data_IF_392040947077
#
_entry.id   IF_392040947077
#
_cell.length_a   1.000
_cell.length_b   1.000
_cell.length_c   1.000
_cell.angle_alpha   90.00
_cell.angle_beta   90.00
_cell.angle_gamma   90.00
#
_symmetry.space_group_name_H-M   'P 1'
#
loop_
_entity.id
_entity.type
_entity.pdbx_description
1 polymer ?
#
# COMPACT_ATOMS: atom_id res chain seq x y z
N UNK A 1 -18.57 32.39 -11.85
CA UNK A 1 -18.76 31.80 -10.00
C UNK A 1 -19.11 30.27 -10.55
N UNK A 2 -19.46 29.62 -11.86
CA UNK A 2 -19.80 28.63 -11.98
C UNK A 2 -18.13 27.39 -12.23
N UNK A 3 -17.33 27.86 -12.82
CA UNK A 3 -16.10 27.17 -13.13
C UNK A 3 -15.72 26.75 -11.97
N UNK A 4 -15.57 27.39 -10.71
CA UNK A 4 -14.84 27.37 -9.71
C UNK A 4 -16.02 26.17 -8.52
N UNK A 5 -17.15 26.20 -8.34
CA UNK A 5 -17.97 25.17 -8.02
C UNK A 5 -17.38 24.12 -8.78
N UNK A 6 -17.38 23.84 -10.03
CA UNK A 6 -17.40 22.66 -10.75
C UNK A 6 -16.28 22.19 -10.52
N UNK A 7 -14.97 22.58 -10.54
CA UNK A 7 -13.46 22.69 -10.09
C UNK A 7 -13.19 21.99 -8.68
N UNK A 8 -14.25 21.84 -7.74
CA UNK A 8 -14.20 21.71 -6.58
C UNK A 8 -14.94 20.18 -6.17
N UNK A 9 -16.71 20.43 -7.25
CA UNK A 9 -16.92 19.23 -7.64
C UNK A 9 -16.55 18.38 -8.28
N UNK A 10 -15.31 17.96 -8.94
CA UNK A 10 -14.58 17.25 -9.26
C UNK A 10 -13.83 16.88 -8.61
N UNK A 11 -12.57 17.38 -7.99
CA UNK A 11 -11.89 17.09 -7.00
C UNK A 11 -12.04 16.44 -6.04
N UNK A 12 -13.12 16.42 -5.31
CA UNK A 12 -13.25 15.61 -4.22
C UNK A 12 -13.13 14.41 -4.14
N UNK A 13 -14.12 13.62 -5.41
CA UNK A 13 -13.70 12.16 -5.65
C UNK A 13 -12.77 11.63 -5.74
N UNK A 14 -11.77 12.77 -7.11
CA UNK A 14 -10.93 12.30 -7.66
C UNK A 14 -9.37 12.42 -6.41
N UNK A 15 -9.76 13.28 -5.32
CA UNK A 15 -8.61 12.79 -4.64
C UNK A 15 -8.51 11.58 -3.32
N UNK A 16 -9.88 11.37 -3.32
CA UNK A 16 -9.75 10.15 -2.83
C UNK A 16 -9.68 8.94 -3.66
N UNK A 17 -10.03 8.86 -4.56
CA UNK A 17 -9.92 7.56 -5.33
C UNK A 17 -8.28 7.78 -6.12
N UNK A 18 -7.62 8.64 -5.85
CA UNK A 18 -6.12 9.11 -6.49
C UNK A 18 -5.52 8.33 -4.92
N UNK A 19 -5.28 8.59 -4.02
CA UNK A 19 -5.14 8.05 -2.52
C UNK A 19 -5.98 6.71 -2.00
N UNK A 20 -6.65 6.29 -2.34
CA UNK A 20 -7.12 4.95 -2.92
C UNK A 20 -5.82 4.25 -3.07
N UNK A 21 -5.73 4.83 -4.91
CA UNK A 21 -4.98 3.53 -5.60
C UNK A 21 -3.68 3.55 -5.20
N UNK A 22 -3.05 5.06 -4.91
CA UNK A 22 -1.72 5.46 -4.85
C UNK A 22 -1.41 4.61 -3.09
N UNK A 23 -1.88 4.67 -2.08
CA UNK A 23 -1.76 3.72 -1.08
C UNK A 23 -1.65 2.38 -1.14
N UNK A 24 -3.01 1.53 -2.08
CA UNK A 24 -2.66 0.44 -2.21
C UNK A 24 -1.51 -0.13 -3.17
N UNK A 25 -1.15 0.57 -4.20
CA UNK A 25 -0.30 0.46 -5.18
C UNK A 25 1.27 0.26 -4.28
N UNK A 26 1.50 0.95 -3.19
CA UNK A 26 2.71 0.98 -2.44
C UNK A 26 2.48 0.11 -1.78
N UNK A 27 1.30 -0.25 -0.81
CA UNK A 27 1.11 -1.67 -0.22
C UNK A 27 2.00 -3.02 -1.26
N UNK A 28 0.72 -3.03 -2.00
CA UNK A 28 1.13 -4.16 -3.35
C UNK A 28 2.63 -4.55 -3.96
N UNK A 29 3.36 -3.05 -3.53
CA UNK A 29 4.79 -3.48 -3.93
C UNK A 29 5.83 -3.33 -2.27
N UNK A 30 4.98 -3.08 -1.75
CA UNK A 30 5.80 -3.83 0.06
C UNK A 30 5.52 -4.70 -0.18
N UNK A 31 3.97 -5.64 -0.47
CA UNK A 31 4.04 -7.48 -0.84
C UNK A 31 5.41 -7.80 -1.53
N UNK A 32 4.97 -7.40 -2.89
CA UNK A 32 6.55 -7.77 -3.51
C UNK A 32 7.75 -7.97 -3.50
N UNK A 33 8.15 -6.64 -2.73
CA UNK A 33 9.66 -6.87 -2.04
C UNK A 33 10.02 -7.64 -0.84
N UNK A 34 8.66 -7.51 0.04
CA UNK A 34 8.65 -8.90 1.26
C UNK A 34 8.83 -10.34 0.93
N UNK A 35 7.92 -10.46 -0.41
CA UNK A 35 8.12 -11.58 -1.03
C UNK A 35 9.44 -12.22 -1.82
N UNK A 36 9.83 -11.13 -2.14
CA UNK A 36 11.68 -11.37 -3.06
C UNK A 36 12.43 -11.41 -2.29
N UNK A 37 12.64 -10.86 -0.89
CA UNK A 37 13.05 -10.59 0.30
C UNK A 37 13.58 -12.54 0.89
N UNK A 38 12.24 -12.88 0.94
CA UNK A 38 12.04 -14.58 1.22
C UNK A 38 12.39 -15.59 -0.20
N UNK A 39 12.47 -15.21 -1.44
CA UNK A 39 12.59 -16.11 -2.27
C UNK A 39 13.66 -15.79 -2.39
N UNK A 40 15.21 -15.06 -1.78
CA UNK A 40 16.51 -14.84 -2.10
C UNK A 40 17.08 -16.29 -1.75
N UNK A 41 17.53 -16.48 -2.53
CA UNK A 41 18.57 -17.95 -2.38
C UNK A 41 19.86 -17.59 -0.99
N UNK A 42 20.55 -18.42 -0.31
CA UNK A 42 21.09 -18.49 0.34
C UNK A 42 22.47 -17.86 0.47
N UNK A 43 22.84 -18.38 -1.11
CA UNK A 43 24.29 -17.28 -1.41
C UNK A 43 23.87 -16.49 -2.73
N UNK A 44 23.81 -15.35 -2.23
CA UNK A 44 23.34 -13.91 -3.00
C UNK A 44 24.61 -13.75 -3.70
N UNK A 45 24.14 -13.72 -5.00
CA UNK A 45 25.39 -12.93 -5.98
C UNK A 45 25.45 -11.37 -6.26
N UNK A 46 24.87 -10.99 -5.28
CA UNK A 46 24.84 -9.40 -5.09
C UNK A 46 25.44 -8.99 -4.02
N UNK A 47 25.66 -7.64 -3.76
CA UNK A 47 26.11 -6.92 -2.91
C UNK A 47 24.84 -6.21 -2.50
N UNK A 48 24.02 -7.21 -1.51
CA UNK A 48 23.09 -6.38 -0.47
C UNK A 48 23.33 -5.42 1.07
N UNK A 49 22.56 -4.87 1.18
CA UNK A 49 22.81 -4.40 2.55
C UNK A 49 23.05 -5.23 3.71
N UNK A 50 24.02 -5.32 4.69
CA UNK A 50 24.24 -6.41 5.75
C UNK A 50 23.08 -7.28 6.42
N UNK A 51 22.01 -6.02 6.75
CA UNK A 51 20.84 -7.00 7.16
C UNK A 51 19.74 -7.99 5.90
N UNK A 52 20.13 -7.48 4.59
CA UNK A 52 19.21 -8.01 3.82
C UNK A 52 20.18 -9.82 2.86
N UNK A 53 21.41 -9.18 3.42
CA UNK A 53 22.68 -10.30 3.11
C UNK A 53 22.83 -11.89 4.07
N UNK A 54 22.41 -11.36 5.10
CA UNK A 54 22.96 -12.36 5.89
C UNK A 54 21.20 -12.98 6.19
N UNK A 55 21.48 -14.32 5.72
CA UNK A 55 20.26 -14.91 6.36
C UNK A 55 19.52 -15.66 7.50
N UNK A 56 20.09 -15.07 8.63
CA UNK A 56 19.50 -14.83 10.14
C UNK A 56 18.51 -13.65 9.87
N UNK A 57 19.14 -12.73 9.44
CA UNK A 57 18.12 -11.41 9.61
C UNK A 57 17.42 -11.03 8.70
N UNK A 58 17.50 -11.76 7.37
CA UNK A 58 16.09 -11.45 6.37
C UNK A 58 14.90 -11.74 6.09
N UNK A 59 14.84 -12.52 7.61
CA UNK A 59 13.15 -12.92 8.49
C UNK A 59 13.12 -11.64 8.89
N UNK A 60 13.79 -10.89 9.46
CA UNK A 60 13.41 -9.83 10.46
C UNK A 60 13.32 -8.81 9.40
N UNK A 61 13.95 -8.80 8.40
CA UNK A 61 13.74 -7.03 7.45
C UNK A 61 12.31 -7.59 6.37
N UNK A 62 12.59 -8.99 5.61
CA UNK A 62 10.68 -9.26 5.45
C UNK A 62 9.79 -9.00 6.27
N UNK A 63 9.80 -9.63 7.60
CA UNK A 63 8.64 -9.19 8.23
C UNK A 63 8.11 -7.54 8.72
N UNK A 64 9.65 -6.54 8.69
CA UNK A 64 9.55 -5.07 9.10
C UNK A 64 9.24 -4.79 7.80
N UNK A 65 9.09 -5.20 6.54
CA UNK A 65 8.59 -4.52 5.64
C UNK A 65 7.09 -4.83 5.48
N UNK A 66 6.94 -5.95 5.73
CA UNK A 66 5.53 -6.44 6.01
C UNK A 66 4.67 -5.60 7.05
N UNK A 67 5.58 -5.21 7.92
CA UNK A 67 4.41 -4.75 8.78
C UNK A 67 4.30 -3.04 8.56
N UNK A 68 5.20 -2.52 7.74
CA UNK A 68 4.98 -1.02 6.64
C UNK A 68 3.34 -1.24 6.13
N UNK A 69 2.89 -2.66 5.55
CA UNK A 69 1.55 -2.43 5.35
C UNK A 69 0.70 -2.43 6.07
N UNK A 70 1.07 -2.31 7.57
CA UNK A 70 -0.09 -2.01 8.79
C UNK A 70 -0.34 -0.74 8.77
N UNK A 71 0.13 0.29 8.63
CA UNK A 71 -0.16 1.70 8.55
C UNK A 71 -0.77 2.17 7.33
N UNK A 72 -0.60 1.89 6.05
CA UNK A 72 -1.01 1.79 4.40
C UNK A 72 -2.71 1.67 5.27
N UNK A 73 -2.66 0.32 5.28
CA UNK A 73 -4.17 -0.34 5.85
C UNK A 73 -4.95 0.53 6.64
N UNK A 74 -3.85 1.16 7.68
CA UNK A 74 -5.07 2.17 8.52
C UNK A 74 -5.51 3.48 7.89
N UNK A 75 -4.30 4.19 6.95
CA UNK A 75 -4.84 5.26 6.56
C UNK A 75 -5.89 5.03 5.47
N UNK A 76 -5.64 3.07 4.66
CA UNK A 76 -6.83 3.82 4.19
C UNK A 76 -8.28 3.31 4.52
N UNK A 77 -8.38 2.96 6.15
CA UNK A 77 -9.44 2.55 6.83
C UNK A 77 -9.95 4.50 7.01
N UNK A 78 -8.85 5.39 7.36
CA UNK A 78 -9.27 6.45 7.14
C UNK A 78 -9.92 7.53 6.14
N UNK A 79 -9.34 7.12 5.12
CA UNK A 79 -9.29 7.66 3.79
C UNK A 79 -11.33 7.00 3.41
N UNK A 80 -11.44 5.68 3.56
CA UNK A 80 -12.56 5.28 3.32
C UNK A 80 -13.92 6.16 4.39
N UNK A 81 -13.24 5.99 5.60
CA UNK A 81 -14.17 6.70 6.59
C UNK A 81 -14.63 8.37 6.47
N UNK A 82 -13.74 8.92 5.95
CA UNK A 82 -13.85 10.05 5.81
C UNK A 82 -14.60 10.51 4.64
N UNK A 83 -14.51 9.74 3.82
CA UNK A 83 -16.00 9.90 2.53
C UNK A 83 -17.40 9.27 2.60
N UNK A 84 -17.34 8.91 3.94
CA UNK A 84 -18.99 7.82 4.44
C UNK A 84 -19.97 9.17 4.20
N UNK A 85 -20.06 10.18 4.94
CA UNK A 85 -20.75 10.97 5.06
C UNK A 85 -21.58 11.91 3.88
N UNK A 86 -20.72 12.10 3.29
CA UNK A 86 -21.08 12.72 1.39
C UNK A 86 -21.46 11.46 1.15
N UNK A 87 -21.11 10.12 1.14
CA UNK A 87 -21.35 9.68 0.30
C UNK A 87 -22.70 8.64 0.87
N UNK A 88 -22.89 8.43 1.43
CA UNK A 88 -24.12 8.54 2.63
C UNK A 88 -25.53 9.35 2.03
N UNK A 89 -25.25 10.59 2.06
CA UNK A 89 -26.45 11.64 1.15
C UNK A 89 -26.63 11.52 0.11
N UNK A 90 -25.47 10.94 -0.86
CA UNK A 90 -25.81 10.94 -2.43
C UNK A 90 -26.54 9.55 -2.47
N UNK A 91 -26.16 8.34 -1.73
CA UNK A 91 -26.96 6.97 -1.71
C UNK A 91 -28.39 7.16 -1.05
N UNK A 92 -28.37 8.03 0.07
CA UNK A 92 -29.90 8.36 0.27
C UNK A 92 -30.78 8.92 -0.66
N UNK A 93 -30.35 9.86 -1.18
CA UNK A 93 -31.08 10.68 -1.92
C UNK A 93 -31.57 9.69 -3.63
N UNK A 94 -30.34 8.90 -3.88
CA UNK A 94 -30.72 7.74 -5.23
C UNK A 94 -31.97 6.77 -4.62
N UNK A 95 -31.99 6.49 -3.14
CA UNK A 95 -33.19 5.83 -2.55
C UNK A 95 -34.05 6.59 -3.28
N UNK A 96 -34.28 7.67 -2.32
CA UNK A 96 -35.65 8.29 -2.45
C UNK A 96 -36.02 8.78 -3.72
N UNK A 97 -35.28 8.69 -5.19
CA UNK A 97 -35.39 8.20 -6.72
C UNK A 97 -35.93 7.33 -7.01
N UNK A 98 -35.91 6.59 -6.20
CA UNK A 98 -36.61 4.57 -5.91
C UNK A 98 -35.25 3.57 -6.20
N UNK A 99 -34.25 3.86 -6.17
CA UNK A 99 -33.27 3.14 -6.34
C UNK A 99 -33.26 1.84 -5.36
N UNK A 100 -32.67 0.33 -5.66
CA UNK A 100 -33.39 -0.57 -4.51
C UNK A 100 -31.70 -0.46 -3.86
N UNK A 101 -31.92 -1.38 -2.42
CA UNK A 101 -30.96 -1.18 -1.77
C UNK A 101 -29.61 -2.12 -2.44
N UNK A 102 -29.76 -3.53 -3.19
CA UNK A 102 -28.76 -3.92 -3.55
C UNK A 102 -28.24 -3.09 -4.68
N UNK A 103 -28.94 -1.79 -5.45
CA UNK A 103 -28.27 -0.72 -6.42
C UNK A 103 -27.35 0.03 -5.42
N UNK A 104 -27.91 0.15 -4.87
CA UNK A 104 -27.08 1.45 -3.91
C UNK A 104 -25.91 0.69 -3.34
N UNK A 105 -25.97 -0.34 -2.98
CA UNK A 105 -24.82 -1.23 -2.00
C UNK A 105 -23.86 -1.70 -3.38
N UNK A 106 -23.93 -2.20 -4.52
CA UNK A 106 -23.05 -2.34 -5.55
C UNK A 106 -22.59 -0.93 -6.24
N UNK A 107 -23.38 0.03 -5.91
CA UNK A 107 -22.81 1.68 -6.86
C UNK A 107 -21.73 1.89 -6.31
N UNK A 108 -21.81 1.50 -4.49
CA UNK A 108 -20.83 2.08 -3.25
C UNK A 108 -19.70 0.82 -3.14
N UNK A 109 -19.91 -0.48 -3.98
CA UNK A 109 -18.85 -1.10 -3.86
C UNK A 109 -18.21 -0.80 -4.82
N UNK A 110 -18.32 -0.64 -6.16
CA UNK A 110 -17.80 -0.22 -7.05
C UNK A 110 -16.96 1.09 -6.85
N UNK A 111 -17.18 2.33 -6.11
CA UNK A 111 -16.26 2.84 -5.96
C UNK A 111 -15.31 3.21 -5.46
N UNK A 112 -15.20 1.87 -4.48
CA UNK A 112 -14.39 1.64 -3.81
C UNK A 112 -13.16 0.72 -4.30
N UNK A 113 -13.88 -0.57 -4.81
CA UNK A 113 -13.41 -1.30 -5.38
C UNK A 113 -12.51 -1.21 -6.72
N UNK A 114 -12.92 0.06 -7.62
CA UNK A 114 -12.14 0.25 -8.68
C UNK A 114 -11.16 0.62 -8.81
N UNK A 115 -10.98 2.35 -7.50
CA UNK A 115 -9.45 2.93 -7.65
C UNK A 115 -8.50 1.56 -6.89
N UNK A 116 -8.86 0.70 -5.94
CA UNK A 116 -8.38 -0.21 -4.92
C UNK A 116 -7.25 -1.22 -6.55
N UNK A 117 -8.57 -1.81 -6.91
CA UNK A 117 -8.13 -2.54 -8.17
C UNK A 117 -7.04 -2.23 -9.15
N UNK A 118 -7.26 -0.34 -9.56
CA UNK A 118 -6.13 0.29 -10.46
C UNK A 118 -4.66 0.49 -9.60
N UNK A 119 -5.23 0.26 -8.56
CA UNK A 119 -3.61 0.63 -7.50
C UNK A 119 -3.18 -0.69 -7.34
N UNK A 120 -3.56 -1.72 -6.94
CA UNK A 120 -3.08 -3.12 -7.31
C UNK A 120 -2.25 -3.37 -8.57
N UNK A 121 -3.01 -3.32 -9.77
CA UNK A 121 -2.20 -3.42 -10.90
C UNK A 121 -1.53 -1.84 -11.42
N UNK A 122 -1.30 -0.98 -10.40
CA UNK A 122 -0.11 -0.95 -10.55
C UNK A 122 1.20 -0.89 -10.01
N UNK A 123 0.62 -1.48 -8.69
CA UNK A 123 1.60 -2.14 -7.67
C UNK A 123 3.13 -2.79 -8.02
N UNK A 124 2.79 -3.36 -9.13
CA UNK A 124 4.09 -4.04 -10.28
C UNK A 124 4.98 -3.16 -10.67
N UNK A 125 4.38 -2.06 -11.09
CA UNK A 125 5.36 -0.44 -11.49
C UNK A 125 6.02 -0.15 -10.36
N UNK A 126 5.11 0.27 -9.33
CA UNK A 126 5.71 0.78 -8.34
C UNK A 126 7.02 0.29 -7.60
N UNK A 127 6.97 -1.32 -7.69
CA UNK A 127 8.09 -2.31 -7.13
C UNK A 127 8.95 -2.12 -8.34
N UNK A 128 8.70 -2.28 -9.65
CA UNK A 128 10.16 -2.08 -10.37
C UNK A 128 10.60 -0.84 -10.70
N UNK A 129 10.00 0.29 -9.84
CA UNK A 129 10.59 1.65 -9.66
C UNK A 129 11.33 1.31 -8.13
N UNK A 130 11.07 0.93 -7.10
CA UNK A 130 11.97 0.86 -5.83
C UNK A 130 12.79 0.27 -6.42
N UNK A 131 12.65 -1.39 -7.35
CA UNK A 131 13.95 -2.03 -7.93
C UNK A 131 15.30 -1.33 -8.46
N UNK A 132 14.44 -0.32 -9.42
CA UNK A 132 15.76 0.69 -9.97
C UNK A 132 16.42 1.67 -8.83
N UNK A 133 15.41 2.25 -8.00
CA UNK A 133 16.00 3.19 -6.96
C UNK A 133 16.96 2.64 -6.04
N UNK A 134 16.55 1.04 -5.91
CA UNK A 134 16.77 0.31 -3.80
C UNK A 134 17.18 -0.84 -4.55
N UNK A 135 17.35 -1.14 -5.83
CA UNK A 135 18.30 -2.45 -5.90
C UNK A 135 19.77 -2.40 -6.00
N UNK A 136 20.21 -4.05 -5.37
CA UNK A 136 21.68 -4.51 -5.44
C UNK A 136 22.36 -4.24 -6.56
N UNK A 137 23.58 -4.18 -6.50
CA UNK A 137 24.37 -4.06 -7.57
C UNK A 137 24.83 -5.29 -8.00
N UNK A 138 24.98 -6.33 -9.10
CA UNK A 138 25.58 -7.38 -9.32
C UNK A 138 27.39 -7.12 -8.96
N UNK A 139 27.83 -7.99 -8.28
CA UNK A 139 29.18 -7.79 -8.26
C UNK A 139 29.42 -9.19 -9.03
N UNK A 140 30.54 -8.16 -10.18
CA UNK A 140 30.77 -9.31 -11.63
C UNK A 140 32.10 -9.49 -10.93
N UNK A 141 32.19 -11.04 -10.93
CA UNK A 141 33.13 -11.96 -10.42
C UNK A 141 34.25 -11.57 -11.72
N UNK A 142 35.36 -10.35 -11.35
CA UNK A 142 36.58 -10.41 -12.32
C UNK A 142 37.10 -9.02 -11.94
N UNK A 143 36.65 -7.52 -11.43
CA UNK A 143 36.78 -6.67 -11.46
C UNK A 143 36.81 -5.76 -9.96
N UNK A 144 36.59 -6.90 -9.00
CA UNK A 144 36.27 -6.34 -7.85
C UNK A 144 36.92 -7.10 -6.54
N UNK A 145 37.74 -7.95 -7.31
CA UNK A 145 38.72 -8.91 -6.12
C UNK A 145 39.91 -8.59 -6.24
N UNK A 146 40.08 -7.39 -5.01
CA UNK A 146 40.79 -7.14 -4.73
C UNK A 146 41.06 -8.04 -3.11
N UNK A 147 41.51 -9.37 -3.44
CA UNK A 147 41.98 -9.57 -1.95
C UNK A 147 42.83 -9.06 -1.37
N UNK A 148 42.62 -8.23 -0.12
CA UNK A 148 43.43 -7.97 0.29
C UNK A 148 43.61 -9.00 1.30
N UNK A 149 45.40 -9.55 0.63
CA UNK A 149 46.04 -10.64 1.19
C UNK A 149 46.06 -10.18 2.63
N UNK A 150 45.63 -10.89 3.44
CA UNK A 150 45.57 -11.02 4.90
C UNK A 150 46.90 -11.04 5.31
N UNK A 151 47.89 -10.11 4.60
CA UNK A 151 49.46 -10.61 5.21
C UNK A 151 49.31 -10.09 6.61
N UNK A 152 49.41 -10.40 8.00
CA UNK A 152 49.19 -10.26 9.33
C UNK A 152 49.58 -9.27 9.56
N UNK A 153 49.27 -8.42 9.52
CA UNK A 153 49.78 -6.95 11.07
C UNK A 153 48.61 -6.61 11.14
N UNK A 154 48.15 -6.86 12.46
CA UNK A 154 48.22 -5.83 13.65
C UNK A 154 49.10 -5.13 14.64
N UNK A 155 48.43 -4.18 15.32
CA UNK A 155 47.16 -3.66 15.88
C UNK A 155 46.74 -2.25 15.13
N UNK A 156 45.45 -2.10 15.76
CA UNK A 156 45.13 -0.68 15.81
C UNK A 156 44.85 -0.19 14.47
N UNK A 157 43.38 0.38 13.96
CA UNK A 157 43.28 1.41 13.65
C UNK A 157 42.77 1.51 11.72
N UNK A 158 42.19 0.22 11.30
CA UNK A 158 42.04 -0.09 10.02
C UNK A 158 40.59 -0.19 9.97
N UNK A 159 39.63 0.93 10.94
CA UNK A 159 38.36 0.70 10.42
C UNK A 159 37.92 1.45 8.61
N UNK A 160 37.72 -0.07 8.05
CA UNK A 160 37.66 0.14 6.50
C UNK A 160 36.51 0.80 6.27
N UNK A 161 36.73 1.66 6.30
CA UNK A 161 35.18 2.92 5.40
C UNK A 161 34.99 2.76 4.32
N UNK A 162 35.76 1.30 3.40
CA UNK A 162 35.18 1.36 1.87
C UNK A 162 34.13 1.08 1.38
N UNK A 163 32.69 1.89 2.22
CA UNK A 163 31.63 1.48 2.02
C UNK A 163 30.56 2.59 2.85
N UNK A 164 30.77 3.84 2.21
CA UNK A 164 30.13 5.05 2.76
C UNK A 164 28.92 5.28 0.91
N UNK A 165 29.49 4.88 0.16
CA UNK A 165 29.09 4.94 -1.77
C UNK A 165 28.43 3.63 -2.24
N UNK A 166 28.10 2.78 -1.43
CA UNK A 166 26.76 1.53 -1.68
C UNK A 166 25.81 2.15 -1.20
N UNK A 167 24.85 2.65 -2.24
CA UNK A 167 24.07 3.37 -2.13
C UNK A 167 22.62 2.27 -1.61
N UNK A 168 21.50 2.39 -0.85
CA UNK A 168 20.97 1.35 -0.04
C UNK A 168 19.82 0.35 -0.85
N UNK A 169 21.20 -0.80 -0.99
CA UNK A 169 20.86 -1.77 -1.95
C UNK A 169 19.74 -2.30 -0.95
N UNK A 170 18.87 -1.90 -0.91
CA UNK A 170 17.80 -3.45 0.28
C UNK A 170 16.95 -3.88 -0.29
N UNK A 171 16.75 -3.85 -1.96
CA UNK A 171 15.70 -4.41 -2.95
C UNK A 171 16.82 -5.63 -3.87
N UNK A 172 16.40 -7.18 -3.18
CA UNK A 172 16.95 -8.06 -4.50
C UNK A 172 16.64 -7.71 -5.57
N UNK A 173 17.85 -8.07 -6.83
CA UNK A 173 17.07 -7.67 -8.52
C UNK A 173 17.20 -9.03 -9.29
N UNK A 174 18.39 -9.88 -8.29
CA UNK A 174 18.66 -11.41 -8.78
C UNK A 174 17.55 -12.08 -9.26
N UNK A 175 16.51 -11.99 -8.08
CA UNK A 175 15.07 -13.00 -8.05
C UNK A 175 13.92 -12.00 -8.42
N UNK A 176 13.49 -12.05 -9.39
CA UNK A 176 12.44 -11.45 -9.98
C UNK A 176 11.08 -12.37 -9.81
N UNK A 177 9.95 -12.16 -9.42
CA UNK A 177 9.05 -12.99 -8.79
C UNK A 177 8.65 -13.80 -10.23
N UNK A 178 7.88 -14.99 -10.00
CA UNK A 178 7.40 -15.43 -11.36
C UNK A 178 6.02 -14.51 -11.93
N UNK A 179 5.55 -14.23 -12.84
CA UNK A 179 4.59 -13.48 -13.60
C UNK A 179 3.39 -13.70 -13.07
N UNK A 180 3.54 -15.27 -12.31
CA UNK A 180 2.47 -16.54 -11.74
C UNK A 180 1.93 -15.68 -10.04
N UNK A 181 3.15 -15.33 -9.63
CA UNK A 181 3.41 -15.13 -8.27
C UNK A 181 2.64 -13.36 -7.89
N UNK A 182 3.23 -12.55 -8.98
CA UNK A 182 3.06 -11.21 -9.32
C UNK A 182 1.32 -11.02 -9.67
N UNK A 183 0.63 -11.79 -10.21
CA UNK A 183 -0.66 -11.47 -10.43
C UNK A 183 -1.40 -12.68 -9.29
N UNK A 184 -1.00 -13.53 -8.93
CA UNK A 184 -1.32 -14.16 -7.18
C UNK A 184 -1.70 -12.69 -5.77
N UNK A 185 0.16 -11.99 -6.54
CA UNK A 185 -0.07 -11.14 -5.49
C UNK A 185 -1.41 -10.06 -5.59
N UNK A 186 -1.36 -9.42 -6.87
CA UNK A 186 -2.48 -8.39 -7.63
C UNK A 186 -3.63 -8.80 -6.87
N UNK A 187 -3.62 -10.20 -7.19
CA UNK A 187 -5.19 -10.93 -7.07
C UNK A 187 -5.64 -10.79 -5.57
N UNK A 188 -4.79 -11.40 -4.53
CA UNK A 188 -4.85 -11.28 -3.74
C UNK A 188 -5.05 -9.69 -2.58
N UNK A 189 -4.30 -9.02 -3.17
CA UNK A 189 -4.52 -7.02 -2.95
C UNK A 189 -5.64 -6.40 -3.18
N UNK A 190 -6.69 -7.01 -4.43
CA UNK A 190 -7.24 -6.73 -5.10
C UNK A 190 -8.77 -7.22 -4.19
N UNK A 191 -8.74 -8.46 -4.18
CA UNK A 191 -9.69 -9.59 -3.22
C UNK A 191 -9.85 -8.98 -1.98
N UNK A 192 -8.71 -8.82 -1.47
CA UNK A 192 -8.89 -8.20 0.31
C UNK A 192 -9.95 -6.91 0.28
N UNK A 193 -9.37 -5.71 -0.72
CA UNK A 193 -10.06 -4.13 -0.86
C UNK A 193 -11.19 -4.67 -1.74
N UNK A 194 -11.50 -5.43 -2.50
CA UNK A 194 -12.97 -5.59 -2.35
C UNK A 194 -13.66 -6.15 -1.52
N UNK A 195 -13.14 -7.11 -0.19
CA UNK A 195 -13.80 -7.73 0.69
C UNK A 195 -14.04 -6.49 1.93
N UNK A 196 -12.78 -5.79 1.96
CA UNK A 196 -12.60 -4.57 3.03
C UNK A 196 -13.91 -3.34 2.33
N UNK A 197 -14.09 -2.99 1.29
CA UNK A 197 -15.02 -2.20 0.50
C UNK A 197 -16.55 -2.84 1.14
N UNK A 198 -16.31 -4.55 0.28
CA UNK A 198 -17.99 -4.72 1.04
C UNK A 198 -18.09 -4.75 2.67
N UNK A 199 -17.37 -4.94 3.23
CA UNK A 199 -17.81 -5.23 4.51
C UNK A 199 -18.11 -3.80 5.65
N UNK A 200 -17.55 -2.80 4.85
CA UNK A 200 -18.11 -1.35 5.14
C UNK A 200 -19.41 -1.02 4.83
N UNK A 201 -19.87 -1.63 3.69
CA UNK A 201 -21.22 -1.24 3.37
C UNK A 201 -22.08 -2.43 3.64
N UNK A 202 -21.73 -3.27 4.90
CA UNK A 202 -22.86 -3.79 5.62
C UNK A 202 -23.39 -3.09 6.82
N UNK A 203 -22.59 -1.67 7.38
CA UNK A 203 -22.85 -0.97 8.43
C UNK A 203 -24.47 -0.40 8.33
N UNK A 204 -24.11 -0.01 6.38
CA UNK A 204 -25.15 1.27 5.87
C UNK A 204 -26.25 1.22 5.75
N UNK A 205 -27.04 -0.13 6.53
CA UNK A 205 -28.42 -0.37 6.81
C UNK A 205 -29.12 0.67 8.04
N UNK A 206 -28.60 1.29 8.06
CA UNK A 206 -29.45 2.86 9.14
C UNK A 206 -30.57 3.44 8.50
N UNK A 207 -31.74 2.57 9.54
CA UNK A 207 -32.98 3.08 8.81
C UNK A 207 -33.35 4.47 8.25
N UNK A 208 -33.75 4.80 6.88
CA UNK A 208 -34.30 5.51 6.19
C UNK A 208 -35.23 6.97 6.90
N UNK A 209 -35.20 6.06 8.08
CA UNK A 209 -36.75 7.73 8.94
C UNK A 209 -35.67 7.52 10.17
N UNK A 210 -34.50 8.06 10.19
CA UNK A 210 -33.67 8.77 12.18
C UNK A 210 -34.98 9.87 12.08
N UNK A 211 -36.30 9.50 12.13
CA UNK A 211 -37.35 10.96 12.83
C UNK A 211 -36.32 10.82 13.92
N UNK A 212 -35.47 12.26 14.05
CA UNK A 212 -35.42 12.93 15.25
C UNK A 212 -36.46 13.73 15.02
N UNK A 213 -37.66 12.93 15.96
CA UNK A 213 -38.85 13.94 16.62
C UNK A 213 -37.94 14.82 17.66
N UNK A 214 -38.11 16.37 17.23
CA UNK A 214 -37.42 17.40 17.66
C UNK A 214 -38.47 17.24 19.06
N UNK A 215 -38.09 16.95 20.29
CA UNK A 215 -38.12 17.04 21.72
C UNK A 215 -38.84 18.42 21.98
N UNK A 216 -39.89 19.26 22.08
CA UNK A 216 -39.78 20.36 22.49
C UNK A 216 -39.87 20.47 23.98
N UNK A 217 -38.11 21.04 24.46
CA UNK A 217 -38.10 21.47 25.59
C UNK A 217 -39.39 22.19 26.45
N UNK A 218 -39.78 21.33 27.79
CA UNK A 218 -41.05 22.71 27.91
C UNK A 218 -40.03 24.07 28.44
N UNK A 219 -40.95 25.26 28.20
CA UNK A 219 -40.61 26.19 28.82
C UNK A 219 -40.19 26.45 30.38
N UNK A 220 -39.18 27.45 30.21
CA UNK A 220 -38.99 27.34 32.10
C UNK A 220 -39.95 27.74 32.40
N UNK A 221 -40.13 26.76 34.11
CA UNK A 221 -41.10 27.76 34.83
C UNK A 221 -40.65 29.00 35.84
N UNK A 222 -41.20 30.32 35.89
CA UNK A 222 -41.02 31.13 36.88
C UNK A 222 -40.82 30.64 38.46
#
# INVERSE_FOLDING_TARGET
MTRLAWTFLRSAGWSRAALLAGTTAVATALVLVALTMLLLPSQPVEALFSLVAEPGLRWGTAFATALLVLPLLLMLNQVVRLGTATRERRLAALRLAGATPAQVRRIGAIEVGFPVTVGAMAGPLVFALLRILFGGQRVIPGEGMHVVDLTVTPPSDVVSYSRLDSGLSLIPTSVTPAWWQMVAVVALVAAAGVVTGSLASRHLVASPLGVSRRVRRPPPRP
#
